data_IF_603556946008
#
_entry.id   IF_603556946008
#
_cell.length_a   1.000
_cell.length_b   1.000
_cell.length_c   1.000
_cell.angle_alpha   90.00
_cell.angle_beta   90.00
_cell.angle_gamma   90.00
#
_symmetry.space_group_name_H-M   'P 1'
#
loop_
_entity.id
_entity.type
_entity.pdbx_description
1 polymer ?
#
# COMPACT_ATOMS: atom_id res chain seq x y z
N UNK A 1 7.86 5.55 -14.13
CA UNK A 1 8.74 5.83 -13.78
C UNK A 1 9.66 5.30 -14.83
N UNK A 2 9.62 4.01 -14.91
CA UNK A 2 10.96 3.69 -15.98
C UNK A 2 10.81 4.28 -17.40
N UNK A 3 9.27 4.06 -17.15
CA UNK A 3 8.88 4.36 -19.10
C UNK A 3 9.47 6.15 -19.03
N UNK A 4 9.07 6.60 -18.31
CA UNK A 4 9.31 8.34 -18.21
C UNK A 4 11.01 8.08 -18.14
N UNK A 5 11.91 7.93 -17.68
CA UNK A 5 13.24 7.75 -17.76
C UNK A 5 13.65 7.49 -19.32
N UNK A 6 13.10 6.40 -19.63
CA UNK A 6 13.33 5.97 -21.28
C UNK A 6 13.05 6.99 -21.95
N UNK A 7 11.44 7.92 -21.45
CA UNK A 7 11.26 8.71 -22.42
C UNK A 7 12.29 10.44 -22.23
N UNK A 8 12.89 10.67 -21.53
CA UNK A 8 13.50 11.55 -21.37
C UNK A 8 14.99 11.11 -21.74
N UNK A 9 15.42 9.70 -22.34
CA UNK A 9 16.28 9.15 -22.40
C UNK A 9 17.54 9.56 -21.47
N UNK A 10 17.38 9.18 -20.35
CA UNK A 10 18.21 9.09 -18.85
C UNK A 10 19.07 8.16 -18.83
N UNK A 11 20.41 8.07 -18.96
CA UNK A 11 21.18 7.31 -18.69
C UNK A 11 20.45 6.18 -17.76
N UNK A 12 20.85 4.74 -17.63
CA UNK A 12 20.85 4.19 -16.57
C UNK A 12 21.36 3.94 -15.84
N UNK A 13 21.59 4.57 -14.39
CA UNK A 13 21.88 4.74 -13.30
C UNK A 13 22.95 5.80 -12.81
N UNK A 14 22.26 7.14 -13.95
CA UNK A 14 22.22 8.41 -13.82
C UNK A 14 21.43 9.26 -11.89
N UNK A 15 22.12 10.32 -11.53
CA UNK A 15 21.22 10.94 -10.71
C UNK A 15 19.75 11.14 -10.99
N UNK A 16 19.63 11.55 -12.17
CA UNK A 16 18.01 11.58 -12.23
C UNK A 16 17.21 10.68 -12.27
N UNK A 17 17.88 9.67 -13.18
CA UNK A 17 17.13 8.64 -13.35
C UNK A 17 16.84 7.99 -11.57
N UNK A 18 18.11 7.74 -11.01
CA UNK A 18 17.52 7.38 -9.72
C UNK A 18 16.84 8.41 -8.84
N UNK A 19 16.73 9.35 -8.88
CA UNK A 19 15.79 10.54 -7.87
C UNK A 19 14.34 10.49 -8.30
N UNK A 20 14.39 10.22 -9.94
CA UNK A 20 12.80 9.97 -10.22
C UNK A 20 12.40 8.17 -9.64
N UNK A 21 13.21 7.75 -9.95
CA UNK A 21 12.43 5.96 -9.49
C UNK A 21 12.47 6.00 -8.34
N UNK A 22 13.34 6.98 -7.66
CA UNK A 22 13.38 6.70 -5.82
C UNK A 22 12.38 7.64 -5.44
N UNK A 23 11.95 8.63 -5.97
CA UNK A 23 10.23 9.58 -5.49
C UNK A 23 9.42 8.98 -5.57
N UNK A 24 9.23 8.10 -7.04
CA UNK A 24 7.96 7.37 -7.64
C UNK A 24 8.05 6.18 -6.81
N UNK A 25 8.93 5.45 -6.11
CA UNK A 25 8.55 4.45 -5.28
C UNK A 25 8.49 4.95 -3.62
N UNK A 26 9.09 6.00 -3.41
CA UNK A 26 8.58 6.64 -2.04
C UNK A 26 6.98 6.91 -1.86
N UNK A 27 6.36 7.42 -3.36
CA UNK A 27 5.67 7.99 -3.24
C UNK A 27 4.62 6.82 -3.01
N UNK A 28 4.51 5.53 -4.07
CA UNK A 28 3.55 4.72 -3.65
C UNK A 28 3.40 4.29 -2.20
N UNK A 29 5.23 4.05 -1.73
CA UNK A 29 5.40 3.37 -0.16
C UNK A 29 4.62 4.28 0.41
N UNK A 30 4.56 5.81 0.60
CA UNK A 30 4.20 6.25 1.66
C UNK A 30 2.88 6.65 1.84
N UNK A 31 1.95 6.63 0.42
CA UNK A 31 1.09 7.14 0.33
C UNK A 31 0.11 6.04 0.39
N UNK A 32 0.68 4.62 0.46
CA UNK A 32 -0.53 3.46 0.92
C UNK A 32 -0.85 3.28 2.40
N UNK A 33 0.16 4.38 3.52
CA UNK A 33 -0.17 4.13 4.87
C UNK A 33 -1.94 4.77 5.13
N UNK A 34 -1.99 6.08 4.05
CA UNK A 34 -3.58 6.71 4.56
C UNK A 34 -4.48 6.21 3.86
N UNK A 35 -4.68 4.51 3.48
CA UNK A 35 -5.87 3.80 2.92
C UNK A 35 -5.55 2.68 3.33
N UNK A 36 -6.64 2.09 4.51
CA UNK A 36 -7.26 0.57 4.48
C UNK A 36 -6.63 -0.15 3.32
N UNK A 37 -6.78 -0.17 1.96
CA UNK A 37 -6.40 -0.92 0.73
C UNK A 37 -5.19 -0.39 0.01
N UNK A 38 -4.77 0.70 0.71
CA UNK A 38 -3.37 0.64 0.25
C UNK A 38 -2.16 -0.24 0.40
N UNK A 39 -2.35 -1.07 0.76
CA UNK A 39 -1.48 -2.15 0.98
C UNK A 39 -1.84 -3.09 1.82
N UNK A 40 -1.62 -4.43 0.96
CA UNK A 40 -2.02 -5.91 1.90
C UNK A 40 -1.52 -6.38 3.47
N UNK A 41 -0.19 -5.35 3.66
CA UNK A 41 0.12 -5.27 5.43
C UNK A 41 -0.90 -4.88 6.36
N UNK A 42 -1.64 -3.23 5.42
CA UNK A 42 -2.69 -2.56 6.24
C UNK A 42 -3.94 -3.30 6.69
N UNK A 43 -4.27 -4.42 5.63
CA UNK A 43 -5.43 -4.73 5.51
C UNK A 43 -5.20 -5.72 6.29
N UNK A 44 -4.13 -7.32 6.72
CA UNK A 44 -3.72 -7.52 7.75
C UNK A 44 -3.56 -7.65 8.76
N UNK A 45 -2.77 -6.54 8.93
CA UNK A 45 -2.41 -5.71 10.65
C UNK A 45 -3.69 -5.32 11.09
N UNK A 46 -4.78 -4.70 10.65
CA UNK A 46 -6.46 -4.44 10.71
C UNK A 46 -7.23 -5.97 10.85
N UNK A 47 -6.60 -6.79 10.14
CA UNK A 47 -7.68 -7.57 10.65
C UNK A 47 -7.46 -9.19 11.55
N UNK A 48 -6.12 -8.60 11.87
CA UNK A 48 -5.46 -9.00 12.98
C UNK A 48 -6.08 -8.27 14.27
N UNK A 49 -5.67 -6.91 14.39
CA UNK A 49 -6.41 -6.31 15.54
C UNK A 49 -7.74 -6.36 15.96
N UNK A 50 -8.58 -6.00 14.90
CA UNK A 50 -10.01 -6.78 14.82
C UNK A 50 -10.01 -7.84 15.63
N UNK A 51 -9.65 -8.80 15.48
CA UNK A 51 -9.79 -10.09 16.31
C UNK A 51 -9.44 -10.27 17.41
N UNK A 52 -8.72 -9.81 17.83
CA UNK A 52 -8.10 -9.36 19.04
C UNK A 52 -9.16 -8.54 20.39
N UNK A 53 -9.30 -7.28 19.40
CA UNK A 53 -9.99 -5.90 20.46
C UNK A 53 -11.55 -6.48 20.08
N UNK A 54 -11.93 -7.29 19.35
CA UNK A 54 -13.27 -7.02 18.62
C UNK A 54 -13.84 -5.81 18.50
N UNK A 55 -13.09 -4.78 17.98
CA UNK A 55 -13.75 -3.69 17.38
C UNK A 55 -13.31 -4.12 15.10
N UNK A 56 -14.17 -3.45 14.93
CA UNK A 56 -14.00 -3.17 13.61
C UNK A 56 -13.95 -2.27 12.97
N UNK A 57 -13.08 -1.61 12.21
CA UNK A 57 -12.42 -0.16 11.69
C UNK A 57 -12.59 -0.45 9.87
N UNK A 58 -13.76 0.56 9.88
CA UNK A 58 -14.42 0.75 8.56
C UNK A 58 -13.14 1.43 7.63
N UNK A 59 -13.27 1.71 6.49
CA UNK A 59 -11.74 1.98 5.51
C UNK A 59 -12.11 3.70 5.49
N UNK A 60 -12.92 4.47 5.64
CA UNK A 60 -13.28 5.67 6.11
C UNK A 60 -12.89 5.76 7.58
N UNK A 61 -12.71 5.25 8.60
CA UNK A 61 -12.00 5.73 9.81
C UNK A 61 -10.41 5.07 10.04
N UNK A 62 -10.17 4.24 9.05
CA UNK A 62 -8.77 3.98 9.06
C UNK A 62 -8.41 5.06 7.95
N UNK A 63 -8.83 5.84 7.13
CA UNK A 63 -8.61 6.53 6.47
C UNK A 63 -8.66 8.35 7.27
N UNK A 64 -9.42 8.61 7.98
CA UNK A 64 -9.40 9.56 8.67
C UNK A 64 -8.38 9.86 10.01
N UNK A 65 -8.04 8.09 10.38
CA UNK A 65 -7.35 8.37 11.45
C UNK A 65 -5.14 8.68 10.52
N UNK A 66 -5.09 7.97 9.10
CA UNK A 66 -3.94 7.83 8.91
C UNK A 66 -3.86 8.70 8.04
N UNK A 67 -5.14 9.76 7.20
CA UNK A 67 -4.55 10.77 5.76
C UNK A 67 -3.83 11.56 6.38
N UNK A 68 -3.66 12.38 7.53
CA UNK A 68 -3.08 13.35 8.08
C UNK A 68 -1.17 12.70 8.06
N UNK A 69 -1.32 11.73 8.94
CA UNK A 69 -0.13 11.40 8.98
C UNK A 69 0.63 10.83 7.54
N UNK A 70 0.20 10.02 6.90
CA UNK A 70 0.14 9.63 6.00
C UNK A 70 0.87 10.69 4.91
N UNK A 71 0.19 11.53 4.87
CA UNK A 71 0.02 12.67 4.09
C UNK A 71 1.65 13.54 4.43
N UNK A 72 1.58 13.64 5.94
CA UNK A 72 3.11 14.50 6.06
C UNK A 72 4.26 13.37 5.85
N UNK A 73 3.89 12.03 6.02
CA UNK A 73 5.35 11.26 5.71
C UNK A 73 5.59 11.31 4.36
N UNK A 74 4.43 11.22 3.41
CA UNK A 74 4.91 11.28 1.93
C UNK A 74 5.73 12.38 1.31
N UNK A 75 5.24 13.92 1.94
CA UNK A 75 5.94 15.11 1.62
C UNK A 75 6.72 14.96 2.40
N UNK A 76 7.46 14.43 3.46
CA UNK A 76 8.87 14.74 3.97
C UNK A 76 9.49 13.44 3.18
N UNK A 77 8.84 12.64 2.38
CA UNK A 77 9.90 11.72 1.81
C UNK A 77 10.19 12.39 0.86
N UNK A 78 9.33 12.96 -0.27
CA UNK A 78 9.41 13.50 -1.08
C UNK A 78 10.41 14.76 -1.05
N UNK A 79 10.64 15.64 -0.23
CA UNK A 79 11.09 16.29 0.28
C UNK A 79 12.81 15.99 0.56
N UNK A 80 13.14 14.56 1.04
CA UNK A 80 13.85 14.23 1.52
C UNK A 80 14.94 13.62 0.05
N UNK A 81 14.06 13.07 -0.87
CA UNK A 81 14.92 12.37 -2.35
C UNK A 81 15.04 13.66 -2.76
N UNK A 82 14.24 15.11 -2.93
CA UNK A 82 15.02 16.22 -3.80
C UNK A 82 15.90 16.85 -3.21
N UNK A 83 16.73 16.88 -1.66
CA UNK A 83 17.47 17.43 -0.59
C UNK A 83 18.68 16.73 -1.28
N UNK A 84 18.77 15.12 -0.67
CA UNK A 84 19.53 13.90 -1.52
C UNK A 84 19.78 13.87 -2.79
N UNK A 85 19.40 14.24 -3.51
CA UNK A 85 19.38 13.88 -5.14
C UNK A 85 18.83 15.33 -5.81
N UNK A 86 19.40 16.41 -5.60
CA UNK A 86 19.24 17.20 -6.30
C UNK A 86 19.14 17.05 -7.72
N UNK A 87 18.19 16.79 -8.82
CA UNK A 87 18.09 16.66 -10.09
C UNK A 87 17.95 17.94 -11.00
N UNK A 88 18.66 18.00 -12.01
CA UNK A 88 18.86 19.53 -12.80
C UNK A 88 17.40 19.31 -14.35
N UNK A 89 16.32 18.53 -13.58
CA UNK A 89 15.46 17.82 -14.49
C UNK A 89 14.52 19.43 -14.98
N UNK A 90 14.32 20.68 -15.45
CA UNK A 90 13.11 21.39 -15.98
C UNK A 90 12.70 20.87 -16.28
N UNK A 91 11.52 21.50 -16.34
CA UNK A 91 10.00 21.22 -16.60
C UNK A 91 9.62 21.57 -17.40
N UNK A 92 10.55 22.28 -18.52
CA UNK A 92 10.61 22.91 -19.64
C UNK A 92 10.94 21.58 -20.52
N UNK A 93 11.82 20.90 -20.14
CA UNK A 93 12.27 19.79 -21.06
C UNK A 93 11.03 18.23 -20.85
N UNK A 94 10.12 18.54 -19.73
CA UNK A 94 9.93 17.43 -19.46
C UNK A 94 8.20 17.98 -20.23
N UNK A 95 7.56 18.95 -20.80
CA UNK A 95 6.30 18.91 -20.81
C UNK A 95 6.12 18.68 -22.50
N UNK A 96 7.62 19.15 -23.27
CA UNK A 96 7.28 18.63 -24.94
C UNK A 96 7.20 17.03 -24.60
N UNK A 97 7.54 16.48 -24.28
CA UNK A 97 7.78 14.92 -24.36
C UNK A 97 6.46 14.41 -23.48
N UNK A 98 5.86 14.77 -22.47
CA UNK A 98 4.71 14.57 -21.95
C UNK A 98 3.60 14.76 -23.17
N UNK A 99 3.67 16.12 -23.62
CA UNK A 99 2.77 16.49 -24.89
C UNK A 99 2.55 15.79 -25.71
N UNK A 100 3.55 15.00 -26.43
CA UNK A 100 4.04 14.38 -27.55
C UNK A 100 3.36 12.55 -27.10
N UNK A 101 3.86 11.99 -25.73
CA UNK A 101 2.87 10.95 -25.31
C UNK A 101 1.45 11.15 -25.29
N UNK A 102 1.17 12.19 -25.08
CA UNK A 102 -0.25 12.15 -24.80
C UNK A 102 -1.37 11.91 -26.48
N UNK A 103 -0.60 12.91 -27.15
CA UNK A 103 -0.77 13.07 -28.84
C UNK A 103 -1.20 11.45 -29.02
N UNK A 104 0.65 10.63 -28.98
CA UNK A 104 0.56 9.26 -29.14
C UNK A 104 -0.34 8.41 -28.75
N UNK A 105 -0.99 8.59 -27.44
CA UNK A 105 -1.97 8.10 -27.01
C UNK A 105 -3.68 8.27 -27.47
N UNK A 106 -3.95 9.67 -28.19
CA UNK A 106 -4.91 9.24 -28.80
C UNK A 106 -6.21 9.72 -27.85
N UNK A 107 -7.88 9.86 -28.60
CA UNK A 107 -8.70 10.10 -27.27
C UNK A 107 -8.98 9.13 -26.98
N UNK A 108 -9.36 9.44 -25.45
CA UNK A 108 -10.25 8.35 -24.44
C UNK A 108 -11.25 7.50 -24.78
N UNK A 109 -10.43 5.81 -25.17
CA UNK A 109 -11.17 4.85 -25.68
C UNK A 109 -12.60 4.59 -24.52
N UNK A 110 -13.23 3.72 -25.29
CA UNK A 110 -14.44 2.91 -24.87
C UNK A 110 -13.83 2.32 -23.09
N UNK A 111 -13.23 1.49 -23.44
CA UNK A 111 -12.21 0.71 -22.46
C UNK A 111 -11.98 1.43 -21.10
N UNK A 112 -11.27 2.50 -21.56
CA UNK A 112 -10.57 3.69 -20.60
C UNK A 112 -11.67 4.29 -19.92
N UNK A 113 -13.05 4.64 -20.34
CA UNK A 113 -14.02 5.47 -19.59
C UNK A 113 -14.58 4.15 -18.95
N UNK A 114 -15.13 3.53 -19.15
CA UNK A 114 -15.49 2.35 -18.21
C UNK A 114 -14.58 1.76 -17.23
N UNK A 115 -13.00 1.61 -17.64
CA UNK A 115 -12.18 0.96 -16.04
C UNK A 115 -12.37 2.51 -15.23
N UNK A 116 -12.03 3.96 -15.94
CA UNK A 116 -12.21 4.69 -14.94
C UNK A 116 -13.65 5.02 -13.81
N UNK A 117 -14.63 4.51 -14.53
CA UNK A 117 -16.16 4.69 -14.29
C UNK A 117 -15.72 3.52 -12.81
N UNK A 118 -15.74 2.15 -12.92
CA UNK A 118 -15.14 1.12 -11.72
C UNK A 118 -14.12 1.37 -11.08
N UNK A 119 -13.54 2.38 -11.19
CA UNK A 119 -12.04 2.73 -10.48
C UNK A 119 -12.89 3.92 -9.32
N UNK A 120 -13.92 4.81 -9.86
CA UNK A 120 -14.38 6.07 -9.37
C UNK A 120 -16.11 5.12 -8.76
N UNK A 121 -16.55 4.04 -8.88
CA UNK A 121 -17.48 3.60 -8.04
C UNK A 121 -16.69 2.89 -7.00
N UNK A 122 -15.68 2.09 -7.00
CA UNK A 122 -15.17 1.36 -6.03
C UNK A 122 -14.83 2.26 -4.69
N UNK A 123 -14.48 2.76 -5.41
CA UNK A 123 -14.05 4.62 -3.86
C UNK A 123 -14.77 4.79 -3.53
N UNK A 124 -16.24 5.03 -4.36
CA UNK A 124 -17.61 5.61 -3.19
C UNK A 124 -17.68 4.13 -2.95
N UNK A 125 -17.49 3.46 -3.06
CA UNK A 125 -18.34 2.08 -2.49
C UNK A 125 -17.54 1.67 -1.02
N UNK A 126 -16.20 2.57 -1.18
CA UNK A 126 -15.49 2.05 -0.18
C UNK A 126 -15.84 3.07 0.62
N UNK A 127 -15.59 4.00 0.65
CA UNK A 127 -15.95 5.25 1.14
C UNK A 127 -17.29 5.38 2.30
N UNK A 128 -17.72 4.75 1.50
CA UNK A 128 -19.63 4.51 1.95
C UNK A 128 -19.69 2.97 2.87
N UNK A 129 -18.57 2.47 3.23
CA UNK A 129 -18.92 0.99 3.78
C UNK A 129 -19.61 1.12 5.03
N UNK A 130 -19.37 2.51 5.75
CA UNK A 130 -20.27 2.78 7.04
C UNK A 130 -21.69 2.56 6.92
N UNK A 131 -22.41 3.23 6.03
CA UNK A 131 -23.39 2.64 5.25
C UNK A 131 -24.36 1.68 4.44
N UNK A 132 -23.43 0.57 4.20
CA UNK A 132 -23.90 -0.82 3.77
C UNK A 132 -23.47 -1.80 4.37
N UNK A 133 -22.42 -1.18 5.08
CA UNK A 133 -21.67 -2.83 5.79
C UNK A 133 -20.55 -3.97 5.35
N UNK A 134 -20.61 -3.42 3.62
CA UNK A 134 -19.87 -4.54 3.49
C UNK A 134 -18.35 -4.46 3.07
N UNK A 135 -18.07 -5.21 3.43
CA UNK A 135 -16.02 -5.22 4.11
C UNK A 135 -15.41 -4.88 2.36
N UNK A 136 -14.90 -3.84 2.77
CA UNK A 136 -13.75 -3.73 1.38
C UNK A 136 -13.02 -4.97 0.58
N UNK A 137 -13.00 -6.27 0.76
CA UNK A 137 -12.31 -7.22 0.14
C UNK A 137 -13.72 -7.73 -0.44
N UNK A 138 -14.70 -7.84 -0.16
CA UNK A 138 -16.20 -8.12 -0.91
C UNK A 138 -15.91 -6.89 -1.86
N UNK A 139 -16.39 -5.88 -1.78
CA UNK A 139 -16.10 -4.54 -2.96
C UNK A 139 -15.22 -4.92 -4.11
N UNK A 140 -14.06 -5.18 -3.38
CA UNK A 140 -13.01 -5.26 -4.76
C UNK A 140 -12.98 -6.65 -5.57
N UNK A 141 -13.74 -7.77 -4.64
CA UNK A 141 -14.60 -8.92 -5.26
C UNK A 141 -15.60 -8.52 -6.50
N UNK A 142 -16.55 -7.78 -5.75
CA UNK A 142 -17.77 -7.30 -6.79
C UNK A 142 -17.07 -6.72 -7.82
N UNK A 143 -16.70 -5.49 -7.75
CA UNK A 143 -16.12 -5.12 -8.76
C UNK A 143 -15.15 -5.24 -9.79
N UNK A 144 -14.32 -6.76 -9.53
CA UNK A 144 -13.40 -7.54 -10.04
C UNK A 144 -14.48 -7.81 -11.25
N UNK A 145 -15.88 -8.55 -10.54
CA UNK A 145 -16.39 -9.75 -11.57
C UNK A 145 -17.06 -8.29 -11.97
N UNK A 146 -17.55 -7.77 -11.93
CA UNK A 146 -18.20 -6.57 -12.79
C UNK A 146 -17.31 -6.41 -14.05
N UNK A 147 -16.18 -6.59 -13.89
CA UNK A 147 -15.51 -5.70 -15.21
C UNK A 147 -15.66 -7.17 -16.14
N UNK A 148 -15.77 -8.34 -15.92
CA UNK A 148 -15.93 -9.41 -16.47
C UNK A 148 -17.66 -9.28 -16.91
N UNK A 149 -18.22 -8.42 -16.81
CA UNK A 149 -19.83 -8.56 -17.52
C UNK A 149 -19.50 -8.00 -19.00
N UNK A 150 -20.97 -9.30 -19.66
CA UNK A 150 -20.79 -8.58 -20.80
C UNK A 150 -21.44 -6.94 -20.93
N UNK A 151 -21.02 -6.63 -22.03
CA UNK A 151 -20.87 -5.11 -21.98
C UNK A 151 -19.87 -4.25 -21.34
N UNK A 152 -19.34 -4.50 -20.13
CA UNK A 152 -18.20 -3.87 -19.51
C UNK A 152 -17.45 -4.50 -20.57
N UNK A 153 -16.86 -5.62 -20.39
CA UNK A 153 -16.06 -6.21 -21.46
C UNK A 153 -14.44 -5.78 -20.78
N UNK A 154 -14.16 -5.13 -19.55
CA UNK A 154 -12.73 -4.86 -19.35
C UNK A 154 -11.88 -5.94 -19.28
N UNK A 155 -12.11 -7.14 -18.60
CA UNK A 155 -11.48 -8.48 -18.71
C UNK A 155 -11.96 -9.51 -18.92
N UNK A 156 -11.37 -10.72 -19.85
CA UNK A 156 -11.34 -11.52 -20.15
C UNK A 156 -10.85 -12.97 -20.08
N UNK A 157 -11.20 -14.17 -20.34
CA UNK A 157 -10.35 -14.79 -19.91
C UNK A 157 -8.59 -15.07 -20.07
N UNK A 158 -8.49 -14.33 -21.48
CA UNK A 158 -7.06 -14.00 -21.83
C UNK A 158 -6.23 -13.31 -21.36
N UNK A 159 -6.96 -12.02 -20.97
CA UNK A 159 -6.42 -10.77 -20.12
C UNK A 159 -6.44 -11.24 -18.82
N UNK A 160 -6.45 -12.44 -18.21
CA UNK A 160 -7.08 -12.46 -16.75
C UNK A 160 -5.53 -14.33 -16.96
N UNK A 161 -5.49 -14.83 -17.83
CA UNK A 161 -4.25 -15.51 -18.15
C UNK A 161 -3.09 -14.86 -17.61
N UNK A 162 -2.66 -13.49 -18.16
CA UNK A 162 -1.87 -12.83 -18.23
C UNK A 162 -1.45 -12.02 -17.11
N UNK A 163 -2.07 -12.34 -15.46
CA UNK A 163 -2.03 -11.94 -14.04
C UNK A 163 -1.23 -13.03 -13.75
N UNK A 164 -0.14 -12.07 -13.37
CA UNK A 164 1.21 -12.62 -12.53
C UNK A 164 0.66 -13.01 -11.04
N UNK A 165 0.68 -14.28 -10.98
CA UNK A 165 -0.38 -14.47 -9.46
C UNK A 165 1.16 -15.03 -8.53
N UNK A 166 2.18 -14.98 -8.71
CA UNK A 166 3.49 -15.09 -7.88
C UNK A 166 3.11 -14.35 -6.63
N UNK A 167 3.14 -12.87 -6.72
CA UNK A 167 2.42 -11.98 -5.40
C UNK A 167 1.75 -12.87 -4.63
N UNK A 168 0.54 -13.25 -4.91
CA UNK A 168 -0.28 -14.47 -4.19
C UNK A 168 0.57 -15.03 -3.40
N UNK A 169 1.31 -16.33 -3.69
CA UNK A 169 1.85 -17.29 -3.11
C UNK A 169 2.34 -16.67 -2.32
N UNK A 170 3.51 -15.22 -2.32
CA UNK A 170 4.44 -14.81 -1.90
C UNK A 170 3.50 -14.13 -0.34
N UNK A 171 2.50 -13.98 -0.92
CA UNK A 171 1.54 -13.07 0.71
C UNK A 171 0.80 -14.37 1.44
N UNK A 172 1.10 -15.62 0.74
CA UNK A 172 0.34 -16.56 1.34
C UNK A 172 1.91 -17.36 1.94
N UNK A 173 2.57 -17.13 2.01
CA UNK A 173 4.03 -17.75 2.89
C UNK A 173 4.03 -17.14 3.69
N UNK A 174 4.05 -15.46 3.38
CA UNK A 174 4.41 -14.99 4.86
C UNK A 174 3.32 -15.39 6.06
N UNK A 175 1.73 -15.27 5.04
CA UNK A 175 0.38 -15.66 6.23
C UNK A 175 0.70 -17.03 7.20
N UNK A 176 1.53 -17.92 6.30
CA UNK A 176 1.95 -19.02 6.86
C UNK A 176 2.69 -18.98 8.05
N UNK A 177 4.39 -18.05 7.78
CA UNK A 177 5.09 -17.72 8.61
C UNK A 177 4.53 -17.23 9.73
N UNK A 178 3.50 -16.53 9.91
CA UNK A 178 2.75 -15.48 11.25
C UNK A 178 1.56 -16.67 11.45
N UNK A 179 1.52 -17.17 10.97
CA UNK A 179 0.24 -18.33 11.70
C UNK A 179 1.35 -19.66 12.39
N UNK A 180 2.09 -20.05 11.99
CA UNK A 180 3.03 -21.14 12.39
C UNK A 180 3.81 -20.28 13.71
N UNK A 181 4.60 -18.93 13.50
CA UNK A 181 4.77 -18.03 14.92
C UNK A 181 3.60 -18.39 15.60
N UNK A 182 2.76 -17.82 15.82
CA UNK A 182 1.41 -17.98 16.82
C UNK A 182 1.41 -19.76 17.21
N UNK A 183 1.32 -20.88 16.51
CA UNK A 183 1.19 -21.88 16.98
C UNK A 183 2.22 -22.66 17.83
N UNK A 184 3.44 -21.92 17.73
CA UNK A 184 4.63 -22.58 17.82
C UNK A 184 4.64 -21.43 19.56
N UNK A 185 3.62 -20.46 19.77
CA UNK A 185 4.13 -19.58 21.29
C UNK A 185 5.12 -18.95 20.54
N UNK A 186 5.61 -18.60 19.72
CA UNK A 186 6.91 -17.51 19.39
C UNK A 186 6.23 -15.99 20.06
N UNK A 187 4.79 -16.02 18.95
CA UNK A 187 4.54 -14.90 19.59
C UNK A 187 4.14 -14.55 20.75
N UNK A 188 3.32 -15.03 21.44
CA UNK A 188 3.70 -15.22 23.06
C UNK A 188 5.16 -14.86 23.68
N UNK A 189 5.66 -15.53 23.39
CA UNK A 189 7.53 -15.51 23.84
C UNK A 189 8.15 -14.21 23.65
N UNK A 190 7.91 -13.63 22.68
CA UNK A 190 8.32 -11.77 22.01
C UNK A 190 7.74 -10.95 22.50
N UNK A 191 6.41 -11.34 23.05
CA UNK A 191 5.48 -10.63 24.21
C UNK A 191 5.50 -10.31 25.70
N UNK A 192 5.49 -11.43 25.81
CA UNK A 192 6.32 -11.43 27.17
C UNK A 192 8.16 -10.89 27.60
N UNK A 193 8.60 -10.88 26.74
CA UNK A 193 9.93 -10.28 26.76
C UNK A 193 9.92 -9.26 26.41
N UNK A 194 8.78 -8.45 25.73
CA UNK A 194 8.69 -6.94 25.41
C UNK A 194 8.19 -5.95 26.51
N UNK A 195 6.66 -6.91 27.27
CA UNK A 195 5.91 -6.42 28.18
C UNK A 195 6.65 -5.64 29.52
N UNK A 196 7.42 -6.08 29.98
CA UNK A 196 7.99 -5.53 30.74
C UNK A 196 8.62 -4.04 31.03
N UNK A 197 8.97 -3.84 29.74
CA UNK A 197 9.29 -2.64 29.79
C UNK A 197 8.38 -1.60 28.74
N UNK A 198 7.30 -2.06 28.34
CA UNK A 198 6.26 -0.99 28.54
C UNK A 198 5.24 -0.78 29.51
N UNK A 199 5.16 -2.16 30.27
CA UNK A 199 3.87 -1.66 31.41
C UNK A 199 4.49 -0.28 32.35
N UNK A 200 5.02 0.43 32.25
CA UNK A 200 5.18 1.89 33.08
C UNK A 200 5.08 3.23 32.14
N UNK A 201 5.28 2.79 30.29
CA UNK A 201 5.24 3.73 29.50
C UNK A 201 4.12 4.56 29.44
N UNK A 202 4.22 5.77 29.16
CA UNK A 202 2.54 6.25 29.47
C UNK A 202 2.88 6.21 27.39
N UNK A 203 1.20 6.36 26.77
CA UNK A 203 0.68 5.99 25.95
C UNK A 203 1.95 6.08 24.43
N UNK A 204 2.15 7.23 24.31
CA UNK A 204 2.74 8.26 23.32
C UNK A 204 4.60 7.17 23.87
N UNK A 205 5.24 7.26 24.41
CA UNK A 205 6.39 6.65 25.11
C UNK A 205 6.45 5.05 24.42
N UNK A 206 4.95 4.18 24.53
CA UNK A 206 4.88 3.04 24.30
C UNK A 206 4.27 3.36 22.76
N UNK A 207 4.07 4.01 21.84
CA UNK A 207 3.52 3.99 20.44
C UNK A 207 5.23 4.64 19.53
N UNK A 208 6.20 5.08 20.53
CA UNK A 208 7.31 5.02 19.71
C UNK A 208 8.21 4.42 19.76
N UNK A 209 8.39 3.73 21.14
CA UNK A 209 8.75 2.53 21.36
C UNK A 209 8.39 1.12 20.20
N UNK A 210 6.94 1.34 20.44
CA UNK A 210 6.60 -0.27 19.29
C UNK A 210 6.71 0.28 17.53
N UNK A 211 6.75 1.96 17.55
CA UNK A 211 7.39 1.99 15.88
C UNK A 211 9.03 1.69 16.06
N UNK A 212 10.04 2.21 16.67
CA UNK A 212 11.00 1.34 16.45
C UNK A 212 11.43 0.39 16.37
N UNK A 213 10.73 -0.31 17.56
CA UNK A 213 10.83 -2.02 17.61
C UNK A 213 10.08 -2.38 15.95
N UNK A 214 9.58 -2.00 15.65
CA UNK A 214 8.77 -2.29 14.11
C UNK A 214 9.71 -1.90 12.84
N UNK A 215 10.55 -0.85 13.21
CA UNK A 215 11.67 -0.98 11.69
C UNK A 215 12.37 -1.46 12.23
N UNK A 216 13.08 -1.94 13.90
CA UNK A 216 14.19 -2.42 13.49
C UNK A 216 13.73 -3.80 12.86
N UNK A 217 12.54 -4.84 13.53
CA UNK A 217 12.08 -5.86 12.74
C UNK A 217 11.98 -6.04 11.19
N UNK A 218 11.54 -4.70 10.70
CA UNK A 218 11.48 -4.73 9.33
C UNK A 218 12.82 -4.89 8.49
N UNK A 219 13.98 -4.87 9.37
CA UNK A 219 15.40 -5.07 8.51
C UNK A 219 15.58 -6.29 8.57
N UNK A 220 14.78 -7.16 9.60
CA UNK A 220 15.17 -8.68 9.19
C UNK A 220 14.02 -9.81 8.56
N UNK A 221 12.31 -8.82 8.42
CA UNK A 221 11.72 -9.28 8.14
C UNK A 221 11.21 -8.42 6.96
N UNK A 222 10.30 -9.10 5.73
CA UNK A 222 9.59 -8.59 4.96
C UNK A 222 8.06 -7.94 5.55
N UNK A 223 7.85 -6.08 5.25
CA UNK A 223 6.22 -5.88 6.00
C UNK A 223 5.17 -6.55 6.60
N UNK A 224 5.41 -7.51 5.13
CA UNK A 224 3.89 -8.36 5.40
C UNK A 224 4.10 -9.09 6.78
N UNK A 225 5.40 -10.02 6.78
CA UNK A 225 6.07 -10.91 7.82
C UNK A 225 6.06 -9.97 8.95
N UNK A 226 6.40 -9.24 9.43
CA UNK A 226 6.36 -8.52 10.43
C UNK A 226 5.26 -8.31 10.87
N UNK A 227 4.13 -7.74 9.74
CA UNK A 227 3.03 -7.38 10.92
C UNK A 227 2.36 -8.62 11.16
N UNK A 228 2.39 -9.93 10.07
CA UNK A 228 1.58 -11.03 10.76
C UNK A 228 2.34 -11.37 11.58
N UNK A 229 3.45 -11.06 11.75
CA UNK A 229 4.32 -11.71 13.28
C UNK A 229 4.50 -11.07 14.82
N UNK A 230 4.20 -9.51 14.67
CA UNK A 230 4.53 -8.43 15.53
C UNK A 230 2.69 -7.87 15.74
N UNK A 231 1.84 -7.57 15.06
CA UNK A 231 0.91 -7.11 15.27
C UNK A 231 0.17 -8.23 16.54
N UNK A 232 0.29 -9.11 17.16
CA UNK A 232 -0.50 -9.84 18.06
C UNK A 232 0.33 -9.65 19.62
N UNK A 233 1.13 -9.72 19.33
CA UNK A 233 1.89 -8.90 20.91
C UNK A 233 1.98 -7.72 20.71
N UNK A 234 2.05 -7.17 20.12
CA UNK A 234 2.16 -5.72 20.65
C UNK A 234 0.83 -5.31 20.46
N UNK A 235 -0.57 -5.91 20.29
CA UNK A 235 -1.54 -5.87 20.45
C UNK A 235 -2.12 -6.06 21.53
N UNK A 236 -1.83 -7.38 22.55
CA UNK A 236 -2.34 -7.77 23.74
C UNK A 236 -1.49 -7.10 25.14
#
# INVERSE_FOLDING_TARGET
AISLCEALDFKEKSREATAVILAACLAVISTKVCYLTGGADNVLGMGLIEKITNTKTTWMEYAYHNFLPGTLYTIMSLVLVTLLLPSKVDSKTLQPVLEAKLKEMGPVTREQKTAAVLMLLTLVLLATDKLHGVAAGLVLILVTFAAFLPGVNLLNGARFGKINFAPLFFVMGCMTIGSAGGALKVTEWVANGLLPYFHDMSSSYASATAYVFGVAVNFLLTPLAAVTTMTSPLTE
#
